data_IF_028901479746
#
_entry.id   IF_028901479746
#
_cell.length_a   1.000
_cell.length_b   1.000
_cell.length_c   1.000
_cell.angle_alpha   90.00
_cell.angle_beta   90.00
_cell.angle_gamma   90.00
#
_symmetry.space_group_name_H-M   'P 1'
#
loop_
_entity.id
_entity.type
_entity.pdbx_description
1 polymer ?
#
# COMPACT_ATOMS: atom_id res chain seq x y z
N UNK A 1 -15.94 -2.85 8.35
CA UNK A 1 -14.51 -3.23 8.51
C UNK A 1 -14.10 -2.55 6.98
N UNK A 2 -13.04 -1.68 7.00
CA UNK A 2 -12.34 -1.70 5.92
C UNK A 2 -11.31 -2.11 5.93
N UNK A 3 -9.98 -2.86 4.67
CA UNK A 3 -9.32 -3.21 4.42
C UNK A 3 -8.84 -2.64 3.19
N UNK A 4 -7.33 -1.97 2.92
CA UNK A 4 -6.93 -1.47 1.96
C UNK A 4 -5.43 -2.28 2.02
N UNK A 5 -5.81 -2.89 0.83
CA UNK A 5 -4.44 -3.37 -0.04
C UNK A 5 -3.71 -2.40 -0.73
N UNK A 6 -2.48 -1.94 -0.44
CA UNK A 6 -1.59 -0.95 -1.06
C UNK A 6 -0.64 -1.57 -1.35
N UNK A 7 -0.95 -1.78 -2.75
CA UNK A 7 0.32 -2.33 -3.71
C UNK A 7 0.75 -3.95 -3.50
N UNK A 8 0.46 -4.64 -4.55
CA UNK A 8 0.72 -6.15 -5.10
C UNK A 8 1.72 -5.90 -6.21
N UNK A 9 2.75 -6.42 -5.76
CA UNK A 9 4.15 -7.30 -6.45
C UNK A 9 4.77 -7.75 -5.32
N UNK A 10 3.96 -8.64 -5.31
CA UNK A 10 4.44 -10.13 -3.66
C UNK A 10 3.58 -9.67 -2.77
N UNK A 11 2.18 -9.84 -2.09
CA UNK A 11 1.51 -10.33 -1.30
C UNK A 11 2.48 -11.47 -0.96
N UNK A 12 2.86 -11.08 0.20
CA UNK A 12 3.10 -12.26 1.02
C UNK A 12 1.98 -13.18 1.46
N UNK A 13 2.04 -14.35 1.09
CA UNK A 13 0.23 -15.26 1.56
C UNK A 13 -0.37 -14.81 2.95
N UNK A 14 1.41 -14.53 3.90
CA UNK A 14 1.23 -14.42 4.95
C UNK A 14 0.38 -13.25 5.40
N UNK A 15 0.86 -12.08 4.82
CA UNK A 15 -0.02 -10.65 5.62
C UNK A 15 -1.65 -10.67 5.46
N UNK A 16 -1.92 -11.72 4.66
CA UNK A 16 -3.17 -12.12 4.88
C UNK A 16 -3.96 -12.98 5.72
N UNK A 17 -2.96 -13.99 6.44
CA UNK A 17 -3.06 -15.01 7.32
C UNK A 17 -3.26 -14.15 9.30
N UNK A 18 -2.69 -12.76 9.01
CA UNK A 18 -2.73 -12.69 10.60
C UNK A 18 -4.64 -11.83 10.72
N UNK A 19 -5.33 -12.11 10.36
CA UNK A 19 -6.67 -12.01 10.55
C UNK A 19 -7.49 -12.87 11.01
N UNK A 20 -7.55 -12.36 12.38
CA UNK A 20 -8.41 -12.87 13.07
C UNK A 20 -9.88 -12.79 13.70
N UNK A 21 -10.52 -13.76 12.79
CA UNK A 21 -11.86 -14.39 12.69
C UNK A 21 -12.85 -13.71 14.45
N UNK A 22 -11.81 -14.18 15.52
CA UNK A 22 -12.64 -13.72 16.81
C UNK A 22 -12.59 -12.09 17.16
N UNK A 23 -11.36 -11.50 16.62
CA UNK A 23 -11.08 -9.85 17.05
C UNK A 23 -12.08 -9.68 15.90
N UNK A 24 -11.92 -9.40 14.56
CA UNK A 24 -12.77 -9.16 13.62
C UNK A 24 -14.41 -9.05 13.71
N UNK A 25 -14.64 -10.39 13.63
CA UNK A 25 -15.93 -10.79 13.83
C UNK A 25 -16.12 -10.72 11.72
N UNK A 26 -15.62 -10.95 10.98
CA UNK A 26 -15.23 -11.27 9.66
C UNK A 26 -15.03 -12.24 9.00
N UNK A 27 -15.75 -12.78 8.79
CA UNK A 27 -14.91 -14.22 7.74
C UNK A 27 -14.38 -13.55 6.20
N UNK A 28 -13.05 -13.21 6.57
CA UNK A 28 -12.07 -12.87 5.49
C UNK A 28 -12.17 -13.97 4.20
N UNK A 29 -12.35 -15.06 4.27
CA UNK A 29 -12.09 -16.24 3.44
C UNK A 29 -13.42 -15.90 2.30
N UNK A 30 -14.44 -15.93 3.02
CA UNK A 30 -16.16 -15.91 2.59
C UNK A 30 -15.93 -14.46 1.62
N UNK A 31 -15.38 -13.35 2.37
CA UNK A 31 -15.36 -12.14 1.31
C UNK A 31 -14.41 -11.93 0.61
N UNK A 32 -13.34 -12.97 0.47
CA UNK A 32 -12.01 -12.77 -0.63
C UNK A 32 -12.76 -13.58 -1.80
N UNK A 33 -13.45 -14.75 -1.34
CA UNK A 33 -13.97 -15.25 -2.20
C UNK A 33 -15.26 -14.32 -3.04
N UNK A 34 -15.96 -13.74 -2.05
CA UNK A 34 -17.24 -12.47 -2.93
C UNK A 34 -16.55 -11.28 -4.00
N UNK A 35 -15.36 -11.36 -3.89
CA UNK A 35 -14.16 -10.19 -4.34
C UNK A 35 -13.90 -11.05 -5.97
N UNK A 36 -13.41 -12.33 -5.42
CA UNK A 36 -12.98 -12.79 -6.87
C UNK A 36 -13.90 -13.31 -7.71
N UNK A 37 -15.28 -13.69 -6.98
CA UNK A 37 -16.56 -14.04 -8.29
C UNK A 37 -17.05 -12.88 -8.85
N UNK A 38 -16.76 -11.89 -8.73
CA UNK A 38 -17.15 -10.24 -9.03
C UNK A 38 -15.99 -9.84 -10.01
N UNK A 39 -14.85 -10.52 -9.70
CA UNK A 39 -13.82 -10.74 -10.92
C UNK A 39 -14.04 -8.78 -11.56
N UNK A 40 -13.47 -7.95 -10.45
CA UNK A 40 -13.89 -6.43 -10.85
C UNK A 40 -12.40 -6.18 -11.25
N UNK A 41 -12.54 -5.55 -12.54
CA UNK A 41 -11.12 -5.23 -12.88
C UNK A 41 -10.80 -3.86 -12.37
N UNK A 42 -11.50 -2.88 -11.41
CA UNK A 42 -11.04 -1.37 -11.20
C UNK A 42 -10.99 -0.55 -12.25
N UNK A 43 -10.70 1.35 -11.63
CA UNK A 43 -10.17 2.06 -12.36
C UNK A 43 -8.88 2.33 -12.68
N UNK A 44 -8.47 2.42 -14.19
CA UNK A 44 -7.22 1.88 -14.33
C UNK A 44 -7.19 3.62 -14.69
N UNK A 45 -5.92 4.44 -14.29
CA UNK A 45 -5.42 5.87 -14.85
C UNK A 45 -4.28 5.67 -15.33
N UNK A 46 -3.92 6.85 -15.37
CA UNK A 46 -2.40 7.41 -16.08
C UNK A 46 -1.15 5.93 -15.92
N UNK A 47 -0.27 5.76 -16.64
CA UNK A 47 0.77 4.99 -16.47
C UNK A 47 0.35 3.73 -15.87
N UNK A 48 -0.45 2.70 -15.78
CA UNK A 48 -0.82 1.87 -15.50
C UNK A 48 -1.50 2.15 -13.68
N UNK A 49 -1.62 2.73 -13.20
CA UNK A 49 -2.05 2.93 -12.13
C UNK A 49 -3.13 2.56 -12.07
N UNK A 50 -3.51 1.52 -11.49
CA UNK A 50 -5.64 0.90 -11.02
C UNK A 50 -6.09 0.76 -9.57
N UNK A 51 -6.71 1.29 -8.93
CA UNK A 51 -7.46 1.22 -7.93
C UNK A 51 -8.86 0.46 -8.41
N UNK A 52 -9.01 -0.96 -7.28
CA UNK A 52 -9.77 -1.52 -7.23
C UNK A 52 -10.67 -1.83 -6.08
N UNK A 53 -11.90 -0.81 -6.04
CA UNK A 53 -12.56 -1.08 -4.93
C UNK A 53 -13.83 -2.01 -4.88
N UNK A 54 -13.95 -2.75 -3.62
CA UNK A 54 -15.24 -3.25 -3.51
C UNK A 54 -15.54 -2.93 -1.98
N UNK A 55 -17.15 -3.33 -1.90
CA UNK A 55 -17.51 -2.81 -0.46
C UNK A 55 -18.66 -3.86 -0.71
N UNK A 56 -18.60 -4.58 1.04
CA UNK A 56 -20.12 -5.13 1.15
C UNK A 56 -20.98 -4.94 2.96
N UNK A 57 -21.10 -5.54 3.24
CA UNK A 57 -21.73 -4.62 4.40
C UNK A 57 -20.83 -4.80 5.88
N UNK A 58 -19.67 -6.65 4.99
CA UNK A 58 -18.83 -6.70 6.62
C UNK A 58 -17.45 -6.06 5.80
N UNK A 59 -17.27 -5.70 4.87
CA UNK A 59 -15.89 -5.36 4.10
C UNK A 59 -15.53 -4.55 3.40
N UNK A 60 -15.22 -3.49 3.41
CA UNK A 60 -14.76 -2.36 2.39
C UNK A 60 -13.58 -2.79 2.11
N UNK A 61 -13.16 -2.93 0.45
CA UNK A 61 -11.72 -3.35 0.13
C UNK A 61 -11.51 -2.61 -0.76
N UNK A 62 -9.55 -1.65 -0.75
CA UNK A 62 -9.24 -1.00 -2.02
C UNK A 62 -7.96 -1.58 -2.26
N UNK A 63 -7.67 -1.88 -3.42
CA UNK A 63 -6.64 -2.50 -3.80
C UNK A 63 -5.59 -1.76 -5.06
N UNK A 64 -4.59 -1.37 -4.47
CA UNK A 64 -4.02 -0.35 -5.30
C UNK A 64 -3.25 -1.09 -5.99
N UNK A 65 -2.41 -0.53 -7.14
CA UNK A 65 -1.48 -1.31 -7.96
C UNK A 65 -1.20 -0.05 -8.81
N UNK A 66 0.21 -0.19 -8.94
CA UNK A 66 1.31 1.06 -9.38
C UNK A 66 0.47 2.53 -8.79
N UNK A 67 0.47 2.14 -7.54
CA UNK A 67 -0.81 4.00 -7.05
C UNK A 67 0.41 5.26 -7.22
N UNK A 68 0.14 6.05 -7.66
CA UNK A 68 0.62 7.49 -7.35
C UNK A 68 0.71 7.68 -5.91
N UNK A 69 1.42 8.72 -5.51
CA UNK A 69 1.66 9.19 -4.09
C UNK A 69 0.22 9.43 -3.72
N UNK A 70 -0.01 10.35 -4.72
CA UNK A 70 -1.36 11.26 -4.17
C UNK A 70 -2.46 10.26 -3.84
N UNK A 71 -2.73 9.39 -4.64
CA UNK A 71 -3.78 8.07 -4.39
C UNK A 71 -3.76 7.41 -3.25
N UNK A 72 -2.55 6.45 -3.06
CA UNK A 72 -2.19 6.09 -1.78
C UNK A 72 -2.43 7.39 -0.65
N UNK A 73 -1.73 8.17 -0.74
CA UNK A 73 -2.12 9.26 0.84
C UNK A 73 -3.54 9.69 0.95
N UNK A 74 -4.74 9.47 0.06
CA UNK A 74 -5.58 9.73 -0.27
C UNK A 74 -6.41 8.32 0.36
N UNK A 75 -6.22 7.40 -0.51
CA UNK A 75 -6.47 5.78 0.39
C UNK A 75 -6.34 5.96 2.22
N UNK A 76 -5.18 5.96 2.20
CA UNK A 76 -4.72 6.11 3.95
C UNK A 76 -5.22 6.83 4.32
N UNK A 77 -5.49 8.09 4.35
CA UNK A 77 -6.64 9.18 5.16
C UNK A 77 -7.98 8.92 5.00
N UNK A 78 -8.21 8.22 4.00
CA UNK A 78 -9.88 7.68 3.84
C UNK A 78 -10.20 6.33 4.67
N UNK A 79 -9.58 5.67 5.14
CA UNK A 79 -9.26 5.06 5.78
C UNK A 79 -9.25 5.24 7.38
N UNK A 80 -7.83 6.25 7.57
CA UNK A 80 -7.97 6.74 9.15
C UNK A 80 -8.73 7.45 9.25
N UNK A 81 -9.81 8.10 8.99
CA UNK A 81 -11.26 8.80 9.27
C UNK A 81 -12.49 7.93 8.73
N UNK A 82 -12.03 6.84 8.41
CA UNK A 82 -13.10 5.80 8.44
C UNK A 82 -13.82 5.07 9.77
N UNK A 83 -15.34 5.16 9.99
CA UNK A 83 -15.72 5.11 11.00
C UNK A 83 -15.40 3.00 11.06
N UNK A 84 -14.44 2.61 10.88
CA UNK A 84 -14.26 1.00 11.02
C UNK A 84 -13.51 1.02 11.98
N UNK A 85 -13.69 -0.45 12.72
CA UNK A 85 -13.49 -0.54 14.24
C UNK A 85 -11.78 -1.68 13.93
N UNK A 86 -12.04 -2.33 12.89
CA UNK A 86 -10.66 -2.51 12.41
C UNK A 86 -10.12 -2.39 10.95
N UNK A 87 -9.36 -2.03 11.07
CA UNK A 87 -8.58 -1.14 9.94
C UNK A 87 -7.10 -2.48 9.29
N UNK A 88 -7.28 -2.43 7.94
CA UNK A 88 -5.75 -3.51 7.72
C UNK A 88 -5.09 -2.66 6.35
N UNK A 89 -3.70 -2.53 6.39
CA UNK A 89 -3.17 -2.17 5.36
C UNK A 89 -2.18 -3.11 4.94
N UNK A 90 -2.17 -3.31 4.07
CA UNK A 90 -1.25 -4.61 3.53
C UNK A 90 0.21 -3.78 2.67
N UNK A 91 0.60 -3.96 2.60
CA UNK A 91 2.14 -3.12 1.73
C UNK A 91 2.61 -4.21 1.25
N UNK A 92 2.95 -4.32 -0.53
CA UNK A 92 3.14 -5.70 -0.99
C UNK A 92 4.07 -5.12 -2.07
N UNK A 93 4.92 -4.04 -2.24
CA UNK A 93 5.90 -2.71 -3.48
C UNK A 93 7.06 -3.41 -2.21
N UNK A 94 7.92 -2.57 -3.99
CA UNK A 94 9.05 -2.53 -3.03
C UNK A 94 8.99 -1.64 -2.31
N UNK A 95 10.45 -1.48 -1.21
CA UNK A 95 10.57 -0.52 -0.27
C UNK A 95 12.53 0.04 -0.42
N UNK A 96 12.45 1.47 -0.04
CA UNK A 96 13.85 1.39 0.21
C UNK A 96 14.65 0.99 1.19
N UNK A 97 15.68 0.66 0.76
CA UNK A 97 16.36 0.39 2.09
C UNK A 97 17.11 1.21 2.97
N UNK A 98 16.89 1.05 4.20
CA UNK A 98 17.39 1.86 5.45
C UNK A 98 16.31 2.94 5.62
N UNK A 99 15.98 3.53 5.15
CA UNK A 99 14.24 4.66 5.96
C UNK A 99 12.96 3.20 5.63
N UNK A 100 12.84 2.49 5.17
CA UNK A 100 11.74 1.49 4.94
C UNK A 100 10.82 2.09 4.07
N UNK A 101 10.55 2.96 3.50
CA UNK A 101 10.12 4.42 2.43
C UNK A 101 9.39 3.51 1.16
N UNK A 102 7.98 3.67 1.43
CA UNK A 102 7.64 2.71 -0.02
C UNK A 102 7.97 3.47 -1.62
N UNK A 103 8.20 2.21 -2.15
CA UNK A 103 8.12 3.20 -3.66
C UNK A 103 7.10 3.23 -4.51
N UNK A 104 6.43 4.61 -4.69
CA UNK A 104 5.92 4.67 -5.52
C UNK A 104 5.77 5.01 -7.35
N UNK A 105 4.70 5.14 -8.01
CA UNK A 105 5.05 5.79 -9.29
C UNK A 105 5.57 6.86 -9.44
N UNK A 106 5.46 7.58 -8.51
CA UNK A 106 5.74 9.20 -9.04
C UNK A 106 6.90 10.08 -7.46
N UNK A 107 7.37 8.63 -7.03
CA UNK A 107 7.88 9.12 -5.82
C UNK A 107 7.76 7.95 -4.38
N UNK A 108 7.89 8.42 -3.11
CA UNK A 108 7.83 7.49 -2.29
C UNK A 108 6.68 7.86 -1.03
N UNK A 109 5.87 7.09 -0.45
CA UNK A 109 5.54 7.35 1.19
C UNK A 109 6.26 6.47 1.92
N UNK A 110 6.60 7.79 3.18
CA UNK A 110 7.77 6.95 4.03
C UNK A 110 7.02 6.79 5.44
N UNK A 111 7.69 6.71 6.78
CA UNK A 111 6.40 6.77 7.97
C UNK A 111 6.43 7.59 8.23
N UNK A 112 6.99 8.76 7.67
CA UNK A 112 6.61 10.42 8.39
C UNK A 112 5.26 10.82 7.29
N UNK A 113 4.85 10.74 6.09
CA UNK A 113 3.87 10.58 5.30
C UNK A 113 2.30 10.06 6.31
N UNK A 114 2.91 8.62 6.60
CA UNK A 114 2.12 7.89 6.83
C UNK A 114 1.40 8.63 8.99
N UNK A 115 2.52 9.17 9.40
CA UNK A 115 2.69 9.50 10.73
C UNK A 115 1.72 10.83 10.72
N UNK A 116 2.04 11.63 9.66
CA UNK A 116 1.45 13.02 8.89
C UNK A 116 -0.06 12.89 9.24
N UNK A 117 -0.38 11.46 8.26
CA UNK A 117 -2.11 11.36 8.16
C UNK A 117 -2.69 11.28 9.25
N UNK A 118 -2.15 11.04 10.18
CA UNK A 118 -2.54 10.66 12.08
C UNK A 118 -2.80 12.09 12.35
N UNK A 119 -2.02 13.14 12.07
CA UNK A 119 -2.66 14.19 12.17
C UNK A 119 -3.49 15.73 11.82
N UNK A 120 -4.34 14.41 10.83
CA UNK A 120 -5.14 15.13 10.01
C UNK A 120 -6.36 15.51 11.00
N UNK A 121 -7.02 16.67 10.98
CA UNK A 121 -8.39 17.19 11.89
C UNK A 121 -9.05 15.72 11.81
N UNK A 122 -10.29 15.64 10.52
CA UNK A 122 -10.95 14.05 10.35
C UNK A 122 -10.19 13.14 11.05
N UNK A 123 -9.06 12.59 11.15
CA UNK A 123 -8.36 11.20 11.52
C UNK A 123 -8.62 11.66 13.38
N UNK A 124 -8.05 12.93 13.46
CA UNK A 124 -7.88 12.80 15.22
C UNK A 124 -9.12 12.58 15.78
N UNK A 125 -10.17 13.37 15.11
CA UNK A 125 -11.90 13.36 15.34
C UNK A 125 -12.53 12.20 15.82
N UNK A 126 -11.91 11.24 14.74
CA UNK A 126 -12.35 9.72 14.61
C UNK A 126 -11.72 8.94 15.81
N UNK A 127 -10.39 9.18 16.03
CA UNK A 127 -9.67 8.34 16.95
C UNK A 127 -10.30 8.78 18.31
N UNK A 128 -10.71 10.27 18.59
CA UNK A 128 -11.01 10.21 19.69
C UNK A 128 -12.48 10.20 20.32
N UNK A 129 -13.19 10.01 18.86
CA UNK A 129 -14.47 9.79 19.23
C UNK A 129 -14.99 8.18 19.68
N UNK A 130 -14.10 7.40 19.06
CA UNK A 130 -13.62 5.99 19.36
C UNK A 130 -12.04 5.07 19.94
N UNK A 131 -11.95 6.02 20.69
CA UNK A 131 -10.32 5.45 21.62
C UNK A 131 -10.89 4.64 21.90
N UNK A 132 -9.42 3.54 21.90
CA UNK A 132 -9.64 2.04 22.01
C UNK A 132 -10.70 1.26 21.52
N UNK A 133 -11.27 1.50 20.59
CA UNK A 133 -12.61 1.24 19.87
C UNK A 133 -12.08 0.82 18.58
N UNK A 134 -10.87 1.35 18.20
CA UNK A 134 -10.74 1.29 16.81
C UNK A 134 -8.79 0.31 16.45
N UNK A 135 -8.39 -0.39 15.78
CA UNK A 135 -7.52 -1.12 15.60
C UNK A 135 -7.02 -0.92 14.26
N UNK A 136 -5.81 -1.03 13.74
CA UNK A 136 -5.47 -1.03 12.92
C UNK A 136 -3.86 -2.18 12.76
N UNK A 137 -4.06 -3.01 11.77
CA UNK A 137 -2.78 -3.82 11.19
C UNK A 137 -1.95 -3.24 10.23
N UNK A 138 -0.86 -3.05 10.25
CA UNK A 138 0.17 -2.42 8.59
C UNK A 138 1.13 -3.99 8.60
N UNK A 139 0.84 -4.37 7.20
CA UNK A 139 1.99 -5.08 6.89
C UNK A 139 2.91 -4.25 5.99
N UNK A 140 4.12 -3.95 6.26
CA UNK A 140 5.06 -3.40 5.25
C UNK A 140 6.48 -3.84 6.14
N UNK A 141 7.75 -3.92 5.35
CA UNK A 141 8.87 -3.41 5.44
C UNK A 141 9.54 -3.94 6.74
N UNK A 142 10.26 -4.30 8.03
CA UNK A 142 10.52 -4.47 9.11
C UNK A 142 11.63 -3.06 8.98
N UNK A 143 12.50 -2.62 8.19
CA UNK A 143 13.77 -1.83 7.87
C UNK A 143 13.08 -0.67 8.35
N UNK A 144 13.29 0.35 8.63
CA UNK A 144 13.17 1.95 8.94
C UNK A 144 12.89 1.93 9.86
N UNK A 145 11.70 3.26 10.15
CA UNK A 145 11.07 3.81 11.35
C UNK A 145 9.70 3.15 11.62
N UNK A 146 9.21 1.98 10.87
CA UNK A 146 8.18 1.64 10.60
C UNK A 146 7.86 0.95 11.84
N UNK A 147 8.82 0.42 12.76
CA UNK A 147 8.68 -0.47 13.84
C UNK A 147 8.43 0.20 15.31
N UNK A 148 8.60 1.53 14.75
CA UNK A 148 8.44 2.77 16.00
C UNK A 148 7.29 2.85 16.12
N UNK A 149 6.43 3.00 15.48
CA UNK A 149 4.80 3.33 15.10
C UNK A 149 4.33 2.69 16.17
N UNK A 150 3.85 1.91 16.66
CA UNK A 150 3.04 1.17 18.08
C UNK A 150 3.84 1.91 19.50
N UNK A 151 4.16 2.39 19.48
CA UNK A 151 5.15 3.18 20.19
C UNK A 151 4.56 4.85 20.41
N UNK A 152 3.95 5.02 19.52
CA UNK A 152 3.56 6.59 19.13
C UNK A 152 2.36 7.22 19.81
N UNK A 153 1.41 8.00 20.17
CA UNK A 153 1.03 8.59 21.28
C UNK A 153 -0.43 8.09 20.35
N UNK A 154 -0.62 8.79 18.85
CA UNK A 154 -1.77 8.67 18.11
C UNK A 154 -2.13 6.85 17.97
N UNK A 155 -0.86 5.85 17.92
CA UNK A 155 -0.91 4.80 17.47
C UNK A 155 -1.73 3.67 18.81
N UNK A 156 -1.39 4.18 19.75
CA UNK A 156 -2.25 3.55 21.34
C UNK A 156 -3.41 3.74 21.08
N UNK A 157 -4.26 5.13 21.17
CA UNK A 157 -5.47 5.35 20.75
C UNK A 157 -6.34 4.44 19.80
N UNK A 158 -5.24 3.72 18.82
CA UNK A 158 -6.03 3.28 17.46
C UNK A 158 -4.97 1.02 17.74
N UNK A 159 -4.77 1.21 19.04
CA UNK A 159 -3.99 -0.22 18.80
C UNK A 159 -3.26 -0.43 17.57
N UNK A 160 -2.57 -0.08 16.93
CA UNK A 160 -1.96 0.03 15.76
C UNK A 160 -0.89 -1.75 16.20
N UNK A 161 -0.74 -2.20 15.24
CA UNK A 161 0.17 -3.43 15.10
C UNK A 161 0.81 -3.17 13.55
N UNK A 162 2.35 -3.45 13.61
CA UNK A 162 2.86 -3.40 12.86
C UNK A 162 3.75 -5.25 12.52
N UNK A 163 3.26 -5.65 10.95
CA UNK A 163 4.01 -7.37 11.02
C UNK A 163 3.29 -8.58 11.83
N UNK A 164 1.20 -7.97 12.82
CA UNK A 164 1.11 -8.81 13.49
C UNK A 164 1.69 -10.74 12.85
N UNK A 165 1.39 -11.43 13.82
CA UNK A 165 1.72 -13.13 13.36
C UNK A 165 0.44 -13.41 12.84
N UNK A 166 0.93 -14.50 11.88
CA UNK A 166 -0.15 -14.87 11.55
C UNK A 166 -0.80 -16.21 12.19
N UNK A 167 -2.82 -16.02 11.79
CA UNK A 167 -3.70 -16.97 12.62
C UNK A 167 -3.85 -17.88 11.68
N UNK A 168 -4.65 -17.77 10.67
CA UNK A 168 -5.00 -18.43 9.37
C UNK A 168 -4.22 -19.42 8.95
N UNK A 169 -4.17 -20.47 8.20
CA UNK A 169 -3.61 -21.78 8.06
C UNK A 169 -3.46 -20.79 6.83
N UNK A 170 -2.30 -21.22 6.22
CA UNK A 170 -1.19 -21.25 5.00
C UNK A 170 -2.32 -21.72 3.51
N UNK A 171 -2.94 -22.53 3.77
CA UNK A 171 -3.50 -23.15 2.69
C UNK A 171 -5.14 -23.17 2.05
N UNK A 172 -5.48 -21.72 2.78
CA UNK A 172 -7.14 -21.32 2.26
C UNK A 172 -7.42 -21.53 0.58
N UNK A 173 -7.85 -22.03 -0.07
CA UNK A 173 -8.66 -21.69 -1.48
C UNK A 173 -8.72 -20.30 -1.85
N UNK A 174 -9.78 -19.78 -0.97
CA UNK A 174 -10.15 -18.36 -0.85
C UNK A 174 -8.58 -17.21 -1.74
N UNK A 175 -7.92 -17.48 -0.44
CA UNK A 175 -6.92 -16.98 -0.39
C UNK A 175 -6.25 -17.01 -1.51
N UNK A 176 -5.92 -18.42 -2.26
CA UNK A 176 -5.10 -18.63 -3.62
C UNK A 176 -6.27 -17.74 -4.95
N UNK A 177 -7.27 -17.92 -4.75
CA UNK A 177 -8.28 -17.57 -5.94
C UNK A 177 -7.82 -16.18 -5.72
N UNK A 178 -8.04 -15.59 -4.67
CA UNK A 178 -8.07 -14.11 -4.90
C UNK A 178 -6.33 -13.44 -5.48
N UNK A 179 -5.45 -14.06 -4.90
CA UNK A 179 -4.35 -14.43 -5.69
C UNK A 179 -4.22 -14.17 -7.10
N UNK A 180 -4.88 -15.25 -7.81
CA UNK A 180 -4.87 -15.36 -8.76
C UNK A 180 -5.78 -14.71 -9.56
N UNK A 181 -6.74 -14.32 -9.25
CA UNK A 181 -7.53 -12.71 -9.74
C UNK A 181 -6.69 -11.55 -9.89
N UNK A 182 -6.09 -11.09 -9.20
CA UNK A 182 -5.12 -10.08 -8.93
C UNK A 182 -3.72 -10.24 -10.17
N UNK A 183 -3.11 -11.00 -10.15
CA UNK A 183 -2.37 -11.57 -10.88
C UNK A 183 -2.01 -11.02 -12.28
N UNK A 184 -3.24 -11.07 -13.20
CA UNK A 184 -3.24 -10.40 -14.71
C UNK A 184 -2.93 -8.88 -14.19
N UNK A 185 -3.05 -8.06 -13.17
CA UNK A 185 -2.64 -6.72 -13.43
C UNK A 185 -1.55 -6.23 -12.83
N UNK A 186 -0.99 -7.44 -11.80
CA UNK A 186 0.50 -7.09 -11.43
C UNK A 186 1.84 -7.37 -12.45
N UNK A 187 1.58 -6.76 -13.65
CA UNK A 187 2.29 -6.72 -14.64
C UNK A 187 3.18 -5.57 -14.65
N UNK A 188 4.45 -6.01 -14.41
CA UNK A 188 5.55 -4.54 -14.18
C UNK A 188 5.68 -3.73 -15.09
N UNK A 189 6.12 -2.59 -15.22
CA UNK A 189 5.86 -1.64 -16.29
C UNK A 189 7.40 -2.15 -17.08
N UNK A 190 7.37 -1.83 -18.20
CA UNK A 190 8.59 -2.20 -18.92
C UNK A 190 10.05 -1.40 -18.84
N UNK A 191 10.96 -1.20 -18.86
CA UNK A 191 11.55 -0.67 -19.37
C UNK A 191 11.36 0.46 -20.14
N UNK A 192 10.73 -0.17 -21.24
CA UNK A 192 10.37 1.19 -22.54
C UNK A 192 9.16 2.24 -21.52
N UNK A 193 8.53 1.77 -20.77
CA UNK A 193 7.42 2.68 -20.10
C UNK A 193 8.35 3.76 -18.86
N UNK A 194 9.09 2.73 -18.61
CA UNK A 194 9.95 3.94 -17.58
C UNK A 194 11.56 4.64 -18.02
N UNK A 195 11.69 4.92 -19.53
CA UNK A 195 12.48 5.27 -20.08
C UNK A 195 11.80 6.08 -21.01
N UNK A 196 10.88 7.26 -21.22
CA UNK A 196 10.33 7.93 -21.64
C UNK A 196 11.30 9.07 -21.85
N UNK A 197 11.96 9.06 -23.47
CA UNK A 197 12.90 9.66 -24.16
C UNK A 197 12.25 11.21 -24.03
N UNK A 198 13.06 11.83 -23.43
CA UNK A 198 12.88 13.24 -23.65
C UNK A 198 12.84 14.43 -24.77
N UNK A 199 11.81 14.60 -25.17
CA UNK A 199 11.87 15.69 -26.47
C UNK A 199 12.79 16.42 -26.62
N UNK A 200 13.60 16.72 -25.84
CA UNK A 200 14.60 17.62 -25.98
C UNK A 200 15.90 16.93 -26.24
N UNK A 201 16.12 17.34 -27.37
CA UNK A 201 17.14 17.40 -28.59
C UNK A 201 17.98 17.88 -28.24
N UNK A 202 18.93 17.91 -27.06
CA UNK A 202 20.51 18.86 -26.89
C UNK A 202 21.63 18.12 -27.47
N UNK A 203 22.63 19.15 -27.96
CA UNK A 203 23.51 18.44 -28.48
C UNK A 203 24.78 18.52 -27.34
N UNK A 204 24.76 17.36 -26.65
CA UNK A 204 25.46 17.48 -25.43
C UNK A 204 27.21 17.67 -26.06
N UNK A 205 28.26 18.28 -26.34
CA UNK A 205 29.70 18.54 -26.45
C UNK A 205 30.62 18.26 -24.99
N UNK A 206 31.66 16.97 -25.32
CA UNK A 206 32.63 16.87 -23.95
C UNK A 206 33.74 17.66 -24.74
N UNK A 207 34.34 18.52 -24.02
CA UNK A 207 35.63 18.53 -23.88
C UNK A 207 37.12 18.23 -23.33
N UNK A 208 36.34 16.96 -22.75
CA UNK A 208 37.66 15.89 -21.99
C UNK A 208 36.69 14.64 -22.23
N UNK A 209 37.54 13.64 -21.43
CA UNK A 209 36.67 12.05 -21.05
C UNK A 209 36.02 12.17 -20.37
N UNK A 210 34.85 12.37 -20.11
CA UNK A 210 33.19 12.24 -19.43
C UNK A 210 32.51 10.96 -19.09
N UNK A 211 32.46 10.38 -18.31
CA UNK A 211 31.87 8.65 -17.74
C UNK A 211 29.61 10.08 -17.69
N UNK A 212 29.36 9.30 -18.46
CA UNK A 212 27.88 9.60 -18.46
C UNK A 212 27.15 8.44 -17.99
N UNK A 213 27.00 8.36 -16.45
CA UNK A 213 26.08 7.74 -16.17
C UNK A 213 24.43 8.24 -15.94
N UNK A 214 23.28 7.57 -16.65
CA UNK A 214 21.93 8.04 -16.66
C UNK A 214 21.33 7.09 -15.46
N UNK A 215 20.75 7.47 -14.44
CA UNK A 215 19.82 6.50 -14.05
C UNK A 215 18.82 6.14 -14.50
N UNK A 216 18.94 4.92 -14.53
CA UNK A 216 18.08 4.30 -15.13
C UNK A 216 16.60 4.22 -14.24
N UNK A 217 15.61 5.34 -14.72
CA UNK A 217 14.45 5.21 -13.80
C UNK A 217 14.20 6.47 -13.11
N UNK A 218 12.89 6.93 -13.19
CA UNK A 218 12.27 8.28 -12.63
C UNK A 218 13.61 9.30 -12.22
N UNK A 219 12.86 10.06 -13.34
CA UNK A 219 13.32 11.86 -12.77
C UNK A 219 14.27 12.65 -11.48
N UNK A 220 15.31 11.99 -11.61
CA UNK A 220 16.25 12.72 -10.81
C UNK A 220 17.65 12.87 -11.10
N UNK A 221 17.82 13.90 -12.27
CA UNK A 221 19.39 14.14 -12.81
C UNK A 221 19.83 15.07 -12.09
N UNK A 222 20.52 14.34 -10.89
CA UNK A 222 21.52 15.40 -10.22
C UNK A 222 22.71 15.27 -10.91
N UNK A 223 23.59 15.91 -11.56
CA UNK A 223 24.69 17.01 -11.96
C UNK A 223 25.60 16.86 -11.15
N UNK A 224 26.51 16.29 -11.10
CA UNK A 224 28.01 15.74 -10.22
C UNK A 224 29.16 16.83 -11.41
#
# INVERSE_FOLDING_TARGET
>A
MRFNIVQAIQCHKQSLLSWDVNDCLVNLEKELSIITDQALEGEEARFGERLIQFASENLVTEILIHPAVSTLSQCVRNLLSSFTRHRHIIHAGYTFQGNGSWALQDGTFSYTDFSEAFQEIEVQRVIHAYENGISLHLHCSVEGEWTRLPKESFAKACKVRVNPTDVLTTGSPSILNFIKYLEPFLIPSTLENILESSDVVGNIRFSRPTLYVFPGGDRFIASF
#
